data_IF_959903095973
#
_entry.id   IF_959903095973
#
_cell.length_a   1.000
_cell.length_b   1.000
_cell.length_c   1.000
_cell.angle_alpha   90.00
_cell.angle_beta   90.00
_cell.angle_gamma   90.00
#
_symmetry.space_group_name_H-M   'P 1'
#
loop_
_entity.id
_entity.type
_entity.pdbx_description
1 polymer ?
#
# COMPACT_ATOMS: atom_id res chain seq x y z
N UNK A 1 6.03 -10.42 0.52
CA UNK A 1 6.53 -9.17 -0.23
C UNK A 1 8.14 -9.41 -0.10
N UNK A 2 8.91 -9.02 0.87
CA UNK A 2 10.51 -9.13 0.84
C UNK A 2 11.11 -10.26 0.29
N UNK A 3 10.19 -11.81 -0.30
CA UNK A 3 10.79 -12.97 -0.39
C UNK A 3 10.50 -12.88 -2.14
N UNK A 4 9.87 -11.60 -2.87
CA UNK A 4 9.83 -11.34 -3.85
C UNK A 4 11.24 -10.78 -4.78
N UNK A 5 10.91 -11.33 -5.93
CA UNK A 5 12.06 -10.64 -6.97
C UNK A 5 11.82 -9.22 -6.87
N UNK A 6 12.75 -8.25 -7.16
CA UNK A 6 13.12 -7.14 -7.57
C UNK A 6 12.00 -6.69 -8.69
N UNK A 7 12.17 -7.44 -9.95
CA UNK A 7 11.21 -7.45 -10.90
C UNK A 7 10.16 -7.53 -10.82
N UNK A 8 9.43 -8.25 -9.55
CA UNK A 8 7.92 -8.79 -9.59
C UNK A 8 7.11 -7.16 -8.96
N UNK A 9 8.54 -6.36 -8.36
CA UNK A 9 7.73 -5.48 -7.76
C UNK A 9 6.88 -4.33 -8.61
N UNK A 10 6.92 -4.02 -10.14
CA UNK A 10 6.10 -3.13 -10.77
C UNK A 10 4.97 -3.72 -10.85
N UNK A 11 4.90 -4.97 -10.89
CA UNK A 11 3.33 -5.77 -10.96
C UNK A 11 3.03 -5.58 -9.70
N UNK A 12 3.50 -6.13 -8.85
CA UNK A 12 2.45 -5.57 -7.50
C UNK A 12 2.17 -4.30 -7.20
N UNK A 13 3.01 -3.53 -7.40
CA UNK A 13 2.84 -1.90 -7.62
C UNK A 13 1.30 -1.64 -8.44
N UNK A 14 1.29 -2.30 -9.62
CA UNK A 14 0.10 -2.11 -10.50
C UNK A 14 -1.65 -2.95 -9.86
N UNK A 15 -1.56 -4.16 -9.28
CA UNK A 15 -2.24 -5.04 -8.36
C UNK A 15 -2.75 -3.77 -7.28
N UNK A 16 -1.55 -3.61 -6.45
CA UNK A 16 -2.04 -2.53 -5.43
C UNK A 16 -2.76 -1.52 -5.79
N UNK A 17 -2.45 -0.81 -6.74
CA UNK A 17 -3.42 0.62 -7.27
C UNK A 17 -4.51 -0.14 -7.83
N UNK A 18 -4.72 -1.09 -8.52
CA UNK A 18 -6.13 -1.79 -8.55
C UNK A 18 -7.18 -2.38 -7.35
N UNK A 19 -6.59 -2.70 -6.38
CA UNK A 19 -6.90 -3.05 -4.90
C UNK A 19 -7.28 -1.52 -4.79
N UNK A 20 -6.59 -0.32 -4.39
CA UNK A 20 -7.17 1.33 -4.28
C UNK A 20 -8.10 1.52 -4.70
N UNK A 21 -7.78 1.57 -6.11
CA UNK A 21 -9.06 2.13 -6.90
C UNK A 21 -10.47 1.36 -6.37
N UNK A 22 -10.86 -0.22 -6.53
CA UNK A 22 -11.73 -0.97 -6.13
C UNK A 22 -11.98 -0.36 -4.41
N UNK A 23 -11.47 -1.21 -3.66
CA UNK A 23 -12.14 -0.75 -2.13
C UNK A 23 -12.30 0.89 -2.33
N UNK A 24 -11.77 2.20 -2.49
CA UNK A 24 -12.26 3.17 -2.42
C UNK A 24 -13.67 3.67 -2.85
N UNK A 25 -13.77 2.90 -3.98
CA UNK A 25 -14.80 3.07 -4.75
C UNK A 25 -16.47 2.33 -4.35
N UNK A 26 -15.41 2.04 -3.35
CA UNK A 26 -17.28 1.23 -2.42
C UNK A 26 -17.20 1.90 -0.82
N UNK A 27 -15.85 2.02 -0.44
CA UNK A 27 -16.39 3.12 0.78
C UNK A 27 -16.28 4.96 0.39
N UNK A 28 -16.32 5.36 -0.58
CA UNK A 28 -15.02 6.71 -0.38
C UNK A 28 -14.38 7.09 -0.10
N UNK A 29 -13.38 8.20 -0.12
CA UNK A 29 -12.26 8.68 0.76
C UNK A 29 -10.81 8.92 0.04
N UNK A 30 -9.81 9.31 0.52
CA UNK A 30 -8.69 10.00 -0.17
C UNK A 30 -8.17 9.40 -1.11
N UNK A 31 -8.86 8.78 -2.40
CA UNK A 31 -8.55 8.12 -3.60
C UNK A 31 -6.70 8.47 -3.56
N UNK A 32 -6.66 9.81 -4.48
CA UNK A 32 -6.24 10.48 -4.85
C UNK A 32 -4.59 10.38 -4.19
N UNK A 33 -4.38 10.83 -2.84
CA UNK A 33 -3.21 10.86 -1.80
C UNK A 33 -2.86 9.23 -1.59
N UNK A 34 -3.59 8.40 -2.04
CA UNK A 34 -3.68 7.01 -1.68
C UNK A 34 -2.69 6.49 -2.96
N UNK A 35 -3.04 6.90 -4.24
CA UNK A 35 -2.61 6.37 -5.34
C UNK A 35 -0.98 7.04 -5.44
N UNK A 36 -0.79 8.02 -5.00
CA UNK A 36 -0.17 8.69 -4.84
C UNK A 36 1.35 8.34 -4.31
N UNK A 37 0.74 7.26 -3.96
CA UNK A 37 2.26 6.62 -2.58
C UNK A 37 2.64 5.27 -2.33
N UNK A 38 1.94 4.48 -3.80
CA UNK A 38 1.55 3.61 -4.31
C UNK A 38 2.97 2.57 -4.23
N UNK A 39 4.08 2.92 -5.32
CA UNK A 39 5.21 2.65 -5.30
C UNK A 39 6.05 2.88 -4.06
N UNK A 40 5.96 4.57 -3.79
CA UNK A 40 6.45 4.44 -2.36
C UNK A 40 6.32 3.39 -1.04
N UNK A 41 5.13 3.50 -1.11
CA UNK A 41 4.83 2.05 0.12
C UNK A 41 5.28 0.80 0.06
N UNK A 42 5.23 0.13 -1.33
CA UNK A 42 5.51 -0.98 -1.74
C UNK A 42 7.52 -0.81 -1.34
N UNK A 43 8.16 0.11 -1.76
CA UNK A 43 9.23 0.49 -1.64
C UNK A 43 10.20 0.24 -0.18
N UNK A 44 9.25 0.96 0.29
CA UNK A 44 9.43 0.72 1.96
C UNK A 44 9.31 -0.21 2.42
N UNK A 45 8.23 -0.96 2.21
CA UNK A 45 8.02 -2.41 2.87
C UNK A 45 8.61 -3.16 2.26
N UNK A 46 9.58 -3.30 1.27
CA UNK A 46 10.57 -4.12 0.65
C UNK A 46 11.81 -4.01 1.66
N UNK A 47 12.03 -2.87 1.70
CA UNK A 47 13.14 -2.37 2.23
C UNK A 47 13.62 -2.34 3.48
N UNK A 48 12.64 -1.95 4.19
CA UNK A 48 12.74 -2.21 5.97
C UNK A 48 11.64 -3.22 6.46
N UNK A 49 12.51 -3.80 7.27
CA UNK A 49 11.41 -5.21 8.41
C UNK A 49 10.72 -4.45 9.20
N UNK A 50 9.68 -4.28 8.59
CA UNK A 50 8.50 -3.91 9.23
C UNK A 50 7.89 -5.21 9.90
N UNK A 51 7.52 -5.42 11.00
CA UNK A 51 6.97 -3.99 12.39
C UNK A 51 8.23 -3.80 13.15
N UNK A 52 9.36 -4.63 12.56
CA UNK A 52 10.48 -4.11 13.59
C UNK A 52 11.26 -2.69 13.54
N UNK A 53 11.06 -2.19 12.40
CA UNK A 53 11.14 -1.18 11.75
C UNK A 53 9.87 0.21 11.87
N UNK A 54 10.06 1.01 12.73
CA UNK A 54 8.90 2.00 12.38
C UNK A 54 9.20 2.68 11.57
N UNK A 55 7.92 2.54 10.77
CA UNK A 55 7.48 2.90 9.45
C UNK A 55 6.05 4.58 9.88
N UNK A 56 6.50 5.70 10.17
CA UNK A 56 5.22 6.69 10.35
C UNK A 56 4.42 6.97 9.18
N UNK A 57 3.28 7.55 8.97
CA UNK A 57 2.72 7.65 7.81
C UNK A 57 2.09 9.49 8.54
N UNK A 58 2.76 10.86 8.47
CA UNK A 58 2.13 12.04 8.58
C UNK A 58 0.54 11.79 8.21
N UNK A 59 -0.24 12.14 8.89
CA UNK A 59 -1.65 12.31 8.93
C UNK A 59 -2.42 11.02 8.50
N UNK A 60 -2.05 10.21 7.68
CA UNK A 60 -2.04 8.89 7.40
C UNK A 60 -3.20 8.98 6.25
N UNK A 61 -3.77 9.51 5.40
CA UNK A 61 -4.83 9.61 4.39
C UNK A 61 -4.24 8.98 3.15
N UNK A 62 -3.15 9.19 2.69
CA UNK A 62 -2.02 8.39 1.93
C UNK A 62 -1.84 6.89 2.11
N UNK A 63 -2.28 6.49 3.73
CA UNK A 63 -2.01 5.38 4.11
C UNK A 63 -2.46 3.85 3.57
N UNK A 64 -3.16 4.03 2.60
CA UNK A 64 -4.37 2.92 2.10
C UNK A 64 -3.58 1.82 1.47
N UNK A 65 -2.77 1.94 0.63
CA UNK A 65 -1.55 0.82 -0.04
C UNK A 65 -0.54 0.38 1.40
N UNK A 66 -0.65 0.96 2.52
CA UNK A 66 -0.11 0.57 3.22
C UNK A 66 -0.99 -0.58 4.42
N UNK A 67 -2.29 0.37 4.34
CA UNK A 67 -3.20 -0.54 5.36
C UNK A 67 -3.38 -2.25 4.40
N UNK A 68 -3.27 -2.17 3.04
CA UNK A 68 -3.90 -3.00 2.53
C UNK A 68 -2.45 -4.38 2.58
N UNK A 69 -1.05 -3.93 2.43
CA UNK A 69 0.25 -4.37 2.24
C UNK A 69 0.20 -5.11 3.96
N UNK A 70 -0.54 -5.00 4.81
CA UNK A 70 -0.34 -5.02 6.40
C UNK A 70 -1.09 -6.12 6.65
N UNK A 71 -2.00 -6.71 5.75
CA UNK A 71 -3.40 -7.27 6.45
C UNK A 71 -4.42 -6.99 6.39
N UNK A 72 -4.76 -5.85 5.90
CA UNK A 72 -6.34 -4.96 6.19
C UNK A 72 -7.29 -4.86 4.94
N UNK A 73 -6.21 -5.87 4.04
CA UNK A 73 -6.70 -5.45 2.69
C UNK A 73 -8.71 -5.99 3.19
N UNK A 74 -9.20 -6.61 3.54
CA UNK A 74 -10.64 -7.44 3.79
C UNK A 74 -11.48 -6.00 5.30
N UNK A 75 -10.67 -5.36 5.06
CA UNK A 75 -11.33 -4.13 6.49
C UNK A 75 -11.52 -2.78 5.72
N UNK A 76 -11.18 -2.51 4.42
CA UNK A 76 -11.05 -1.67 3.72
C UNK A 76 -11.82 -1.10 2.85
N UNK A 77 -12.72 -2.30 2.36
CA UNK A 77 -14.20 -2.44 1.84
C UNK A 77 -15.84 -2.06 3.17
#
# INVERSE_FOLDING_TARGET
LRTLDAGDLPQLASELRTELIDAVSHTGGHLGAGLGVVELTVALHYVFNTPDDRLIWDVGHQAYPHKILTGRRDRIR
#
